data_IF_540386842984
#
_entry.id   IF_540386842984
#
_cell.length_a   1.000
_cell.length_b   1.000
_cell.length_c   1.000
_cell.angle_alpha   90.00
_cell.angle_beta   90.00
_cell.angle_gamma   90.00
#
_symmetry.space_group_name_H-M   'P 1'
#
loop_
_entity.id
_entity.type
_entity.pdbx_description
1 polymer ?
#
# COMPACT_ATOMS: atom_id res chain seq x y z
N UNK A 1 -7.08 -13.45 -4.90
CA UNK A 1 -6.17 -13.65 -3.97
C UNK A 1 -7.05 -14.35 -2.68
N UNK A 2 -6.18 -15.46 -2.27
CA UNK A 2 -7.07 -16.40 -1.81
C UNK A 2 -6.64 -16.62 -0.54
N UNK A 3 -7.56 -15.99 0.56
CA UNK A 3 -7.48 -15.69 1.97
C UNK A 3 -9.04 -15.44 2.57
N UNK A 4 -9.05 -17.17 3.08
CA UNK A 4 -10.58 -16.91 3.50
C UNK A 4 -10.27 -16.14 4.77
N UNK A 5 -11.65 -14.82 4.87
CA UNK A 5 -11.68 -14.00 5.53
C UNK A 5 -11.19 -14.34 7.24
N UNK A 6 -11.45 -15.86 7.71
CA UNK A 6 -11.52 -16.46 8.58
C UNK A 6 -9.92 -16.32 9.34
N UNK A 7 -9.26 -16.04 8.42
CA UNK A 7 -7.39 -16.18 8.69
C UNK A 7 -6.96 -14.89 8.29
N UNK A 8 -8.02 -13.69 7.89
CA UNK A 8 -7.29 -12.05 8.06
C UNK A 8 -7.35 -11.33 9.69
N UNK A 9 -5.88 -11.36 9.93
CA UNK A 9 -5.77 -10.46 11.24
C UNK A 9 -5.68 -8.88 10.37
N UNK A 10 -7.19 -8.18 10.85
CA UNK A 10 -7.42 -6.85 10.28
C UNK A 10 -7.07 -5.96 11.65
N UNK A 11 -5.33 -5.52 11.61
CA UNK A 11 -4.79 -4.32 12.31
C UNK A 11 -5.39 -2.91 11.44
N UNK A 12 -6.12 -2.66 11.87
CA UNK A 12 -6.62 -0.88 11.58
C UNK A 12 -5.86 -0.21 13.11
N UNK A 13 -5.12 0.37 12.58
CA UNK A 13 -4.37 1.63 12.94
C UNK A 13 -5.19 2.77 11.92
N UNK A 14 -5.82 3.62 13.01
CA UNK A 14 -6.34 4.31 12.52
C UNK A 14 -5.40 5.74 13.35
N UNK A 15 -4.38 6.41 12.55
CA UNK A 15 -3.80 7.17 12.82
C UNK A 15 -4.55 8.78 13.50
N UNK A 16 -4.39 8.85 14.44
CA UNK A 16 -5.41 9.68 15.32
C UNK A 16 -3.86 11.07 15.48
N UNK A 17 -4.48 12.31 15.82
CA UNK A 17 -3.16 13.84 15.94
C UNK A 17 -2.70 13.16 16.85
N UNK A 18 -1.92 12.37 17.47
CA UNK A 18 -0.84 11.88 17.99
C UNK A 18 -0.43 10.19 17.42
N UNK A 19 -0.73 10.14 15.83
CA UNK A 19 -0.02 9.07 15.42
C UNK A 19 0.86 8.69 15.54
N UNK A 20 1.65 7.61 15.63
CA UNK A 20 3.30 7.46 15.75
C UNK A 20 4.13 7.99 14.82
N UNK A 21 3.23 7.61 13.41
CA UNK A 21 3.72 8.00 12.18
C UNK A 21 5.57 7.38 12.49
N UNK A 22 6.43 8.04 12.37
CA UNK A 22 7.75 7.57 12.36
C UNK A 22 8.23 6.74 13.53
N UNK A 23 7.49 7.18 14.81
CA UNK A 23 7.37 6.03 15.45
C UNK A 23 6.67 4.79 15.90
N UNK A 24 6.23 4.12 14.33
CA UNK A 24 5.15 3.14 14.16
C UNK A 24 5.98 1.67 14.00
N UNK A 25 7.73 1.82 13.83
CA UNK A 25 8.37 0.69 14.38
C UNK A 25 7.98 -0.19 16.03
N UNK A 26 8.33 0.65 16.44
CA UNK A 26 7.99 0.72 18.38
C UNK A 26 7.24 -0.24 18.70
N UNK A 27 5.84 0.13 17.59
CA UNK A 27 4.72 -0.40 17.90
C UNK A 27 4.62 -2.05 16.79
N UNK A 28 5.43 -1.99 16.17
CA UNK A 28 5.62 -2.91 15.63
C UNK A 28 6.60 -4.48 15.96
N UNK A 29 7.60 -3.74 16.84
CA UNK A 29 8.28 -4.79 17.78
C UNK A 29 8.08 -5.89 18.35
N UNK A 30 6.86 -5.83 18.95
CA UNK A 30 6.36 -7.11 19.10
C UNK A 30 5.83 -8.22 18.75
N UNK A 31 4.77 -7.38 17.20
CA UNK A 31 4.86 -8.36 16.26
C UNK A 31 6.26 -8.85 15.57
N UNK A 32 7.21 -8.27 15.25
CA UNK A 32 8.65 -8.69 14.76
C UNK A 32 9.32 -9.57 15.59
N UNK A 33 9.24 -9.52 16.95
CA UNK A 33 9.65 -10.54 17.84
C UNK A 33 8.99 -11.53 18.10
N UNK A 34 7.43 -11.85 17.93
CA UNK A 34 7.17 -12.97 17.15
C UNK A 34 6.71 -13.78 16.63
N UNK A 35 6.99 -12.74 15.25
CA UNK A 35 7.39 -13.44 13.86
C UNK A 35 9.18 -14.16 14.11
N UNK A 36 9.82 -13.60 14.50
CA UNK A 36 10.89 -14.00 14.62
C UNK A 36 11.22 -15.44 15.51
N UNK A 37 10.48 -15.54 17.02
CA UNK A 37 10.36 -16.42 17.60
C UNK A 37 9.82 -17.65 16.72
N UNK A 38 8.71 -17.60 15.76
CA UNK A 38 8.45 -18.07 15.14
C UNK A 38 8.66 -19.07 13.73
N UNK A 39 9.68 -18.46 13.49
CA UNK A 39 10.51 -18.76 12.57
C UNK A 39 12.05 -19.32 13.34
N UNK A 40 12.99 -18.52 14.02
CA UNK A 40 14.25 -19.42 14.86
C UNK A 40 13.87 -20.21 15.39
N UNK A 41 13.20 -20.25 16.49
CA UNK A 41 13.41 -21.30 17.87
C UNK A 41 11.85 -22.40 17.51
N UNK A 42 11.56 -22.08 16.58
CA UNK A 42 9.62 -22.70 16.98
C UNK A 42 9.19 -22.81 17.84
N UNK A 43 7.74 -22.69 18.01
CA UNK A 43 6.93 -22.55 18.97
C UNK A 43 6.07 -24.18 19.59
N UNK A 44 6.07 -24.74 20.54
CA UNK A 44 4.93 -25.66 20.87
C UNK A 44 3.99 -25.43 20.66
N UNK A 45 2.89 -26.00 19.57
CA UNK A 45 1.47 -25.35 19.39
C UNK A 45 0.51 -26.70 19.72
N UNK A 46 -0.52 -26.32 20.26
CA UNK A 46 -1.73 -27.50 20.40
C UNK A 46 -2.72 -27.44 18.90
N UNK A 47 -2.99 -28.40 18.38
CA UNK A 47 -3.42 -28.86 17.16
C UNK A 47 -4.89 -29.31 17.86
N UNK A 48 -5.86 -28.37 17.57
CA UNK A 48 -7.69 -28.61 17.88
C UNK A 48 -8.08 -29.90 17.37
N UNK A 49 -7.95 -30.05 16.02
CA UNK A 49 -8.01 -30.84 14.96
C UNK A 49 -7.48 -31.87 15.04
N UNK A 50 -6.48 -32.39 15.48
CA UNK A 50 -5.43 -33.67 15.79
C UNK A 50 -5.76 -34.12 17.22
N UNK A 51 -5.83 -32.98 18.15
CA UNK A 51 -6.16 -33.23 19.88
C UNK A 51 -4.33 -33.37 20.33
N UNK A 52 -3.78 -33.04 19.53
CA UNK A 52 -1.99 -32.71 20.24
C UNK A 52 -0.77 -31.36 19.62
N UNK A 53 -0.11 -31.71 20.58
CA UNK A 53 1.28 -30.66 20.32
C UNK A 53 2.10 -31.04 18.54
N UNK A 54 2.44 -29.89 18.40
CA UNK A 54 3.35 -29.46 17.26
C UNK A 54 3.97 -28.83 17.53
N UNK A 55 5.39 -29.19 16.44
CA UNK A 55 6.72 -27.42 16.54
C UNK A 55 5.77 -26.50 15.67
N UNK A 56 5.42 -25.58 15.63
CA UNK A 56 4.64 -24.83 14.48
C UNK A 56 6.35 -23.74 14.35
N UNK A 57 5.54 -23.26 12.90
CA UNK A 57 6.86 -22.79 11.86
C UNK A 57 5.83 -21.30 11.51
N UNK A 58 5.87 -20.25 11.78
CA UNK A 58 4.84 -19.28 10.98
C UNK A 58 6.40 -18.25 10.22
N UNK A 59 6.04 -17.66 9.05
CA UNK A 59 6.70 -16.72 8.51
C UNK A 59 5.89 -15.43 7.77
N UNK A 60 6.17 -13.80 8.28
CA UNK A 60 5.48 -12.89 7.40
C UNK A 60 5.56 -13.18 5.89
N UNK A 61 4.65 -13.64 5.02
CA UNK A 61 4.53 -13.33 3.75
C UNK A 61 4.71 -11.92 3.21
N UNK A 62 3.68 -11.48 3.19
CA UNK A 62 3.21 -9.80 2.96
C UNK A 62 2.57 -9.35 3.80
N UNK A 63 2.20 -7.87 4.09
CA UNK A 63 1.31 -6.85 4.63
C UNK A 63 0.16 -6.42 3.40
N UNK A 64 -0.96 -6.62 3.72
CA UNK A 64 -1.77 -5.84 2.67
C UNK A 64 -2.28 -4.51 3.74
N UNK A 65 -1.59 -3.46 3.04
CA UNK A 65 -1.31 -1.67 3.37
C UNK A 65 -2.39 -0.91 2.01
N UNK A 66 -3.06 0.08 2.40
CA UNK A 66 -3.62 1.10 1.97
C UNK A 66 -2.49 1.94 1.33
N UNK A 67 -2.70 2.41 0.69
CA UNK A 67 -1.23 3.71 0.27
C UNK A 67 -0.97 4.60 0.99
N UNK A 68 -1.18 5.11 1.98
CA UNK A 68 -0.42 5.96 3.37
C UNK A 68 0.05 5.12 4.17
N UNK A 69 -0.75 4.04 4.64
CA UNK A 69 0.12 3.15 5.57
C UNK A 69 1.20 2.39 5.30
N UNK A 70 1.24 2.20 3.62
CA UNK A 70 2.29 1.81 2.75
C UNK A 70 3.50 3.07 2.94
N UNK A 71 3.45 3.95 2.95
CA UNK A 71 4.21 4.84 3.23
C UNK A 71 5.00 4.63 5.19
N UNK A 72 4.26 4.72 5.40
CA UNK A 72 4.94 4.06 7.43
C UNK A 72 5.51 2.89 7.24
N UNK A 73 5.17 1.87 6.70
CA UNK A 73 5.82 0.40 6.79
C UNK A 73 7.15 0.43 6.05
N UNK A 74 7.30 1.17 4.63
CA UNK A 74 8.01 0.53 3.70
C UNK A 74 9.40 1.68 3.74
N UNK A 75 8.49 2.97 3.77
CA UNK A 75 9.60 3.89 4.11
C UNK A 75 9.39 4.99 2.53
N UNK A 76 8.22 4.27 1.58
CA UNK A 76 8.27 5.06 0.74
C UNK A 76 7.72 6.21 0.45
N UNK A 77 8.17 6.65 -0.49
CA UNK A 77 7.57 8.20 -0.89
C UNK A 77 6.25 8.19 -1.43
N UNK A 78 5.27 8.53 -0.89
CA UNK A 78 3.73 8.42 -1.38
C UNK A 78 3.84 9.91 -2.20
N UNK A 79 4.83 10.88 -2.48
CA UNK A 79 4.15 11.84 -2.79
C UNK A 79 5.66 12.10 -3.85
N UNK A 80 5.83 12.73 -4.70
CA UNK A 80 6.88 13.75 -5.92
C UNK A 80 6.71 13.08 -6.92
N UNK A 81 7.58 12.82 -7.51
CA UNK A 81 8.20 12.64 -9.20
C UNK A 81 7.85 11.16 -9.05
N UNK A 82 8.14 10.77 -8.22
CA UNK A 82 8.67 8.92 -7.72
C UNK A 82 7.09 8.26 -6.95
N UNK A 83 6.11 8.67 -7.11
CA UNK A 83 5.21 7.98 -5.86
C UNK A 83 4.44 7.10 -6.29
N UNK A 84 4.50 6.53 -7.24
CA UNK A 84 4.00 4.98 -7.75
C UNK A 84 4.62 3.96 -6.98
N UNK A 85 4.68 2.61 -6.32
CA UNK A 85 6.10 1.74 -5.61
C UNK A 85 5.67 0.54 -7.08
N UNK A 86 4.53 0.57 -7.63
CA UNK A 86 4.76 -0.52 -9.15
C UNK A 86 5.93 0.14 -10.42
N UNK A 87 5.34 1.56 -10.78
CA UNK A 87 6.07 2.31 -11.41
C UNK A 87 7.71 2.99 -11.15
N UNK A 88 7.64 3.00 -9.96
CA UNK A 88 9.02 4.01 -9.40
C UNK A 88 9.50 5.09 -10.22
N UNK A 89 10.65 4.88 -11.30
CA UNK A 89 11.07 5.64 -12.19
C UNK A 89 10.42 5.82 -13.47
N UNK A 90 9.20 4.81 -13.59
CA UNK A 90 8.51 4.98 -15.21
C UNK A 90 7.46 5.58 -14.27
N UNK A 91 6.87 6.25 -13.26
CA UNK A 91 6.05 7.09 -12.85
C UNK A 91 5.86 8.20 -13.63
N UNK A 92 4.62 8.67 -14.36
CA UNK A 92 4.39 9.40 -15.23
C UNK A 92 3.83 10.94 -14.38
N UNK A 93 4.74 11.60 -13.67
CA UNK A 93 4.45 12.58 -12.31
C UNK A 93 4.71 14.30 -13.56
N UNK A 94 3.75 14.98 -13.02
CA UNK A 94 3.93 16.09 -13.94
C UNK A 94 3.66 17.71 -12.49
N UNK A 95 4.65 18.37 -12.48
CA UNK A 95 4.44 19.34 -11.76
C UNK A 95 3.22 20.12 -12.33
N UNK A 96 2.38 20.89 -11.32
CA UNK A 96 1.52 21.75 -12.06
C UNK A 96 1.83 23.02 -11.46
N UNK A 97 2.44 23.84 -11.88
CA UNK A 97 2.90 24.94 -11.10
C UNK A 97 2.18 25.95 -10.25
N UNK A 98 0.67 26.46 -10.96
CA UNK A 98 -0.03 27.22 -10.50
C UNK A 98 -1.03 26.60 -9.39
N UNK A 99 -1.48 24.91 -9.26
CA UNK A 99 -1.47 24.36 -8.17
C UNK A 99 -0.73 24.14 -7.05
N UNK A 100 0.95 24.09 -7.77
CA UNK A 100 2.00 23.90 -6.69
C UNK A 100 2.20 22.25 -6.14
N UNK A 101 0.86 21.16 -7.18
CA UNK A 101 0.89 20.24 -7.14
C UNK A 101 1.59 19.30 -8.10
N UNK A 102 1.62 17.58 -7.43
CA UNK A 102 2.02 16.87 -8.51
C UNK A 102 0.98 16.07 -8.92
N UNK A 103 0.89 16.05 -10.22
CA UNK A 103 -0.38 15.30 -10.84
C UNK A 103 0.22 13.86 -11.66
N UNK A 104 -0.57 13.05 -11.08
CA UNK A 104 -0.15 11.46 -11.74
C UNK A 104 -1.24 11.70 -13.10
N UNK A 105 -0.07 11.19 -14.34
CA UNK A 105 -1.10 10.94 -15.61
C UNK A 105 -1.16 9.81 -16.35
N UNK A 106 -0.79 8.29 -15.16
CA UNK A 106 -0.50 6.81 -15.53
C UNK A 106 -1.58 6.15 -15.11
N UNK A 107 -3.20 6.77 -15.08
CA UNK A 107 -4.24 6.22 -14.62
C UNK A 107 -4.69 4.85 -15.50
N UNK A 108 -4.41 4.66 -16.44
CA UNK A 108 -4.29 3.95 -17.24
C UNK A 108 -3.33 2.51 -17.67
N UNK A 109 -2.28 2.96 -16.97
CA UNK A 109 -1.16 1.35 -16.69
C UNK A 109 -1.82 0.72 -16.20
N UNK A 110 -2.85 0.59 -14.96
CA UNK A 110 -3.78 -0.60 -14.45
C UNK A 110 -4.28 -1.43 -15.77
N UNK A 111 -4.83 -0.60 -16.58
CA UNK A 111 -6.05 -1.53 -17.92
C UNK A 111 -4.78 -2.54 -18.51
N UNK A 112 -5.33 -3.52 -19.00
CA UNK A 112 -4.75 -4.78 -20.31
C UNK A 112 -4.07 -3.85 -20.90
N UNK A 113 -2.98 -4.25 -21.49
CA UNK A 113 -2.29 -3.92 -23.06
C UNK A 113 -3.24 -3.60 -23.99
N UNK A 114 -3.63 -4.08 -24.59
CA UNK A 114 -5.09 -3.92 -25.65
C UNK A 114 -6.00 -3.24 -24.95
N UNK A 115 -6.28 -2.51 -24.16
CA UNK A 115 -7.28 -1.54 -23.68
C UNK A 115 -7.00 -0.15 -24.26
N UNK A 116 -8.54 0.11 -25.39
CA UNK A 116 -8.69 1.11 -25.95
C UNK A 116 -7.85 2.60 -25.41
N UNK A 117 -8.37 2.50 -24.13
CA UNK A 117 -8.26 3.88 -23.70
C UNK A 117 -6.87 3.91 -22.93
N UNK A 118 -6.00 3.26 -22.98
CA UNK A 118 -3.91 3.13 -22.73
C UNK A 118 -3.54 4.31 -23.98
N UNK A 119 -4.50 4.11 -25.16
CA UNK A 119 -3.59 4.59 -26.33
C UNK A 119 -4.18 5.41 -26.59
N UNK A 120 -5.38 6.55 -25.71
CA UNK A 120 -5.62 7.35 -26.11
C UNK A 120 -5.09 8.82 -25.43
N UNK A 121 -4.47 9.40 -26.52
CA UNK A 121 -3.76 10.46 -25.77
C UNK A 121 -4.75 12.27 -25.77
N UNK A 122 -5.75 12.12 -25.78
CA UNK A 122 -6.43 13.74 -25.73
C UNK A 122 -7.63 13.82 -24.78
N UNK A 123 -6.77 13.36 -23.22
CA UNK A 123 -7.68 13.65 -21.68
C UNK A 123 -6.25 14.37 -21.54
N UNK A 124 -5.54 15.80 -22.23
CA UNK A 124 -4.96 16.61 -21.59
C UNK A 124 -5.66 17.29 -20.57
N UNK A 125 -5.26 17.64 -19.41
CA UNK A 125 -5.62 18.62 -18.13
C UNK A 125 -6.15 19.59 -18.67
N UNK A 126 -5.51 19.79 -19.66
CA UNK A 126 -5.65 21.47 -20.31
C UNK A 126 -7.30 21.63 -20.89
N UNK A 127 -8.24 20.13 -21.20
CA UNK A 127 -9.63 20.54 -21.50
C UNK A 127 -10.10 20.77 -20.28
N UNK A 128 -10.35 20.23 -18.97
CA UNK A 128 -10.57 20.38 -17.69
C UNK A 128 -10.97 22.00 -17.40
N UNK A 129 -9.72 22.57 -17.61
CA UNK A 129 -9.52 24.31 -17.16
C UNK A 129 -10.66 24.62 -17.98
N UNK A 130 -11.07 23.91 -18.95
CA UNK A 130 -11.57 25.00 -20.22
C UNK A 130 -13.31 24.89 -19.34
N UNK A 131 -13.57 23.56 -18.70
CA UNK A 131 -15.26 23.63 -17.86
C UNK A 131 -15.55 23.95 -17.23
N UNK A 132 -14.44 24.86 -16.19
CA UNK A 132 -14.78 25.38 -15.13
C UNK A 132 -14.77 27.27 -15.38
N UNK A 133 -14.97 27.60 -16.74
CA UNK A 133 -15.41 28.81 -17.06
C UNK A 133 -16.60 29.49 -17.43
N UNK A 134 -17.38 28.28 -17.61
CA UNK A 134 -19.01 28.26 -18.03
C UNK A 134 -19.69 28.53 -17.47
N UNK A 135 -19.76 28.60 -16.24
CA UNK A 135 -20.49 28.39 -15.07
C UNK A 135 -20.08 29.07 -13.88
N UNK A 136 -20.65 30.77 -14.29
CA UNK A 136 -20.88 31.93 -13.22
C UNK A 136 -21.58 32.87 -13.85
#
# INVERSE_FOLDING_TARGET
MCMKSEYSILHLLIPGPRSPRNDIDIYLQPLIDEVKLLWDSRVETYDASRNQNFQMWATLMWTINDFPAYVMLSGWSTKGKFACPCCNYGTNSRYVKHSQKMCYMDHRVFLPMDHPWRSKKDLSMEKLNLGLLHLS
#
